data_IF_082207513391
#
_entry.id   IF_082207513391
#
_cell.length_a   1.000
_cell.length_b   1.000
_cell.length_c   1.000
_cell.angle_alpha   90.00
_cell.angle_beta   90.00
_cell.angle_gamma   90.00
#
_symmetry.space_group_name_H-M   'P 1'
#
loop_
_entity.id
_entity.type
_entity.pdbx_description
1 polymer ?
#
# COMPACT_ATOMS: atom_id res chain seq x y z
N UNK A 1 42.75 -43.37 43.15
CA UNK A 1 41.91 -43.25 41.65
C UNK A 1 40.47 -41.74 41.81
N UNK A 2 41.16 -40.28 41.40
CA UNK A 2 40.82 -39.39 42.03
C UNK A 2 40.19 -38.80 40.94
N UNK A 3 38.96 -39.07 40.54
CA UNK A 3 37.96 -38.53 39.61
C UNK A 3 38.01 -37.08 39.35
N UNK A 4 39.45 -36.66 38.72
CA UNK A 4 39.14 -34.48 38.52
C UNK A 4 37.79 -34.65 37.83
N UNK A 5 37.30 -34.16 38.21
CA UNK A 5 35.67 -33.75 37.09
C UNK A 5 36.66 -32.07 36.89
N UNK A 6 36.42 -32.19 35.62
CA UNK A 6 36.73 -30.93 34.94
C UNK A 6 35.93 -29.86 35.68
N UNK A 7 36.35 -28.33 35.93
CA UNK A 7 35.41 -27.42 35.88
C UNK A 7 34.69 -26.87 34.47
N UNK A 8 33.50 -26.79 34.11
CA UNK A 8 32.67 -26.29 33.15
C UNK A 8 32.96 -24.78 32.24
N UNK A 9 33.67 -24.59 31.22
CA UNK A 9 34.00 -23.58 31.26
C UNK A 9 32.97 -22.29 31.50
N UNK A 10 33.66 -21.36 32.00
CA UNK A 10 32.96 -19.99 32.45
C UNK A 10 32.61 -19.04 30.98
N UNK A 11 31.88 -19.56 30.86
CA UNK A 11 30.66 -18.86 29.91
C UNK A 11 29.87 -17.67 30.68
N UNK A 12 30.37 -16.65 30.51
CA UNK A 12 29.64 -15.28 31.22
C UNK A 12 27.90 -15.58 30.31
N UNK A 13 27.40 -16.02 31.34
CA UNK A 13 25.44 -16.16 30.88
C UNK A 13 25.47 -14.88 31.00
N UNK A 14 25.17 -13.52 29.88
CA UNK A 14 24.68 -12.86 29.86
C UNK A 14 23.76 -13.12 28.45
N UNK A 15 22.65 -13.68 28.90
CA UNK A 15 21.76 -13.58 27.64
C UNK A 15 20.98 -12.50 28.10
N UNK A 16 21.57 -11.44 27.89
CA UNK A 16 21.20 -9.91 28.00
C UNK A 16 21.76 -9.25 26.14
N UNK A 17 20.27 -9.47 25.39
CA UNK A 17 20.46 -9.14 23.80
C UNK A 17 21.55 -7.99 24.03
N UNK A 18 22.58 -8.18 23.63
CA UNK A 18 23.66 -7.06 23.38
C UNK A 18 22.91 -5.66 22.45
N UNK A 19 22.60 -4.69 23.40
CA UNK A 19 21.76 -3.94 22.40
C UNK A 19 22.95 -2.90 22.14
N UNK A 20 23.82 -3.30 21.05
CA UNK A 20 24.53 -2.74 20.39
C UNK A 20 24.03 -1.49 19.40
N UNK A 21 24.36 -0.21 19.99
CA UNK A 21 23.45 0.95 19.83
C UNK A 21 23.60 1.23 18.25
N UNK A 22 24.52 0.15 17.68
CA UNK A 22 24.84 0.70 16.15
C UNK A 22 24.18 -0.09 15.57
N UNK A 23 23.58 -1.23 16.16
CA UNK A 23 22.64 -2.34 15.30
C UNK A 23 21.54 -1.82 15.69
N UNK A 24 20.79 -1.16 16.78
CA UNK A 24 19.76 -0.87 17.25
C UNK A 24 19.53 0.83 16.35
N UNK A 25 20.35 1.54 16.38
CA UNK A 25 20.47 3.00 15.52
C UNK A 25 20.02 2.35 14.02
N UNK A 26 20.90 1.26 13.35
CA UNK A 26 20.59 0.77 12.07
C UNK A 26 19.30 0.22 12.05
N UNK A 27 18.58 -0.65 13.12
CA UNK A 27 17.11 -1.36 12.91
C UNK A 27 16.25 0.10 12.80
N UNK A 28 16.35 1.36 13.92
CA UNK A 28 15.67 2.41 13.86
C UNK A 28 15.36 3.02 12.73
N UNK A 29 16.93 3.16 11.77
CA UNK A 29 17.04 3.75 10.56
C UNK A 29 16.15 3.24 9.55
N UNK A 30 16.13 1.54 9.43
CA UNK A 30 15.50 0.89 8.91
C UNK A 30 14.21 0.62 8.56
N UNK A 31 13.52 0.87 10.19
CA UNK A 31 11.92 0.78 10.53
C UNK A 31 11.16 2.07 11.07
N UNK A 32 11.56 2.83 11.74
CA UNK A 32 11.20 4.16 11.43
C UNK A 32 11.32 5.46 10.41
N UNK A 33 10.03 5.38 9.69
CA UNK A 33 10.43 6.54 8.66
C UNK A 33 10.64 8.10 9.00
N UNK A 34 12.26 7.70 9.38
CA UNK A 34 12.91 9.08 9.49
C UNK A 34 13.40 9.31 7.94
N UNK A 35 12.71 10.48 7.52
CA UNK A 35 13.12 11.09 6.35
C UNK A 35 14.70 10.32 5.58
N UNK A 36 14.96 9.57 4.65
CA UNK A 36 16.13 9.31 3.85
C UNK A 36 16.77 10.08 3.48
N UNK A 37 17.95 10.12 3.87
CA UNK A 37 18.53 11.91 2.96
C UNK A 37 18.66 11.35 1.54
N UNK A 38 18.56 12.56 0.95
CA UNK A 38 18.12 12.94 -0.55
C UNK A 38 19.30 11.72 -1.10
N UNK A 39 18.70 10.95 -2.11
CA UNK A 39 19.84 10.63 -3.10
C UNK A 39 19.06 10.64 -4.36
N UNK A 40 19.73 11.71 -5.18
CA UNK A 40 19.87 12.20 -6.54
C UNK A 40 18.63 12.82 -7.13
N UNK A 41 19.11 13.86 -7.58
CA UNK A 41 17.98 14.79 -8.49
C UNK A 41 17.75 13.73 -9.69
N UNK A 42 16.72 12.77 -9.58
CA UNK A 42 16.14 12.59 -10.74
C UNK A 42 14.94 13.80 -11.04
N UNK A 43 14.67 14.43 -12.39
CA UNK A 43 13.79 14.70 -12.74
C UNK A 43 12.95 14.12 -13.04
N UNK A 44 11.80 13.74 -11.74
CA UNK A 44 10.74 12.84 -11.49
C UNK A 44 9.98 13.66 -11.08
N UNK A 45 9.15 14.87 -11.67
CA UNK A 45 8.21 15.95 -11.87
C UNK A 45 7.10 15.11 -11.64
N UNK A 46 6.41 13.44 -11.02
CA UNK A 46 5.72 13.17 -10.54
C UNK A 46 5.21 13.65 -9.42
N UNK A 47 4.62 14.89 -9.28
CA UNK A 47 3.98 15.15 -8.55
C UNK A 47 3.39 14.38 -7.65
N UNK A 48 3.73 13.58 -5.91
CA UNK A 48 3.04 12.33 -5.91
C UNK A 48 1.44 12.80 -5.30
N UNK A 49 0.79 12.55 -6.68
CA UNK A 49 -0.76 13.06 -6.08
C UNK A 49 -0.88 11.84 -4.81
N UNK A 50 -0.84 12.20 -3.47
CA UNK A 50 -1.24 11.16 -2.58
C UNK A 50 -1.99 10.45 -3.12
N UNK A 51 -1.71 9.40 -1.98
CA UNK A 51 -3.20 8.03 -2.34
C UNK A 51 -4.83 8.62 -2.58
N UNK A 52 -5.08 9.19 -1.50
CA UNK A 52 -5.99 10.09 -1.26
C UNK A 52 -6.80 10.53 -2.53
N UNK A 53 -5.58 11.69 -2.80
CA UNK A 53 -6.00 12.36 -4.04
C UNK A 53 -6.06 11.76 -5.62
N UNK A 54 -5.67 10.34 -5.72
CA UNK A 54 -5.67 9.51 -6.89
C UNK A 54 -6.90 8.58 -6.90
N UNK A 55 -7.35 8.40 -5.29
CA UNK A 55 -8.64 7.79 -5.12
C UNK A 55 -9.76 8.77 -5.77
N UNK A 56 -9.93 9.60 -5.12
CA UNK A 56 -10.68 10.62 -5.23
C UNK A 56 -10.94 11.27 -6.71
N UNK A 57 -9.68 11.48 -7.59
CA UNK A 57 -9.27 11.40 -8.94
C UNK A 57 -10.03 10.18 -9.60
N UNK A 58 -10.37 8.66 -9.38
CA UNK A 58 -10.37 7.27 -10.09
C UNK A 58 -12.28 7.82 -9.77
N UNK A 59 -12.43 7.88 -8.89
CA UNK A 59 -13.94 7.98 -8.61
C UNK A 59 -14.81 9.40 -8.94
N UNK A 60 -13.82 9.86 -9.17
CA UNK A 60 -14.65 10.99 -10.42
C UNK A 60 -14.14 10.46 -11.90
N UNK A 61 -13.40 9.69 -12.08
CA UNK A 61 -13.06 9.80 -13.23
C UNK A 61 -13.98 8.49 -13.90
N UNK A 62 -14.69 7.62 -12.98
CA UNK A 62 -15.91 6.86 -13.17
C UNK A 62 -16.81 7.00 -13.12
N UNK A 63 -16.86 8.25 -12.52
CA UNK A 63 -18.45 8.87 -12.30
C UNK A 63 -18.67 9.74 -13.34
N UNK A 64 -17.84 10.63 -14.01
CA UNK A 64 -17.51 10.93 -15.61
C UNK A 64 -17.79 9.69 -16.67
N UNK A 65 -17.39 8.60 -16.51
CA UNK A 65 -17.45 7.33 -17.48
C UNK A 65 -18.81 6.87 -17.11
N UNK A 66 -19.32 6.65 -16.12
CA UNK A 66 -20.85 5.92 -15.72
C UNK A 66 -21.47 7.40 -17.19
N UNK A 67 -21.55 8.48 -16.95
CA UNK A 67 -22.63 9.42 -17.21
C UNK A 67 -22.47 9.34 -18.82
N UNK A 68 -20.89 9.37 -19.18
CA UNK A 68 -21.30 9.28 -20.94
C UNK A 68 -22.06 7.61 -21.52
N UNK A 69 -21.30 6.97 -20.63
CA UNK A 69 -22.15 5.37 -20.82
C UNK A 69 -23.73 5.51 -20.63
N UNK A 70 -24.55 6.22 -19.84
CA UNK A 70 -25.70 6.64 -19.59
C UNK A 70 -26.02 7.45 -21.20
N UNK A 71 -25.22 8.75 -20.95
CA UNK A 71 -25.70 9.70 -22.51
C UNK A 71 -25.84 8.35 -23.78
N UNK A 72 -24.99 7.72 -23.54
CA UNK A 72 -24.68 7.07 -25.23
C UNK A 72 -26.05 5.77 -24.70
N UNK A 73 -26.72 5.31 -24.00
CA UNK A 73 -27.34 4.03 -23.75
C UNK A 73 -28.88 5.20 -24.02
N UNK A 74 -28.88 6.15 -23.88
CA UNK A 74 -30.20 7.38 -24.39
C UNK A 74 -30.07 7.23 -25.89
N UNK A 75 -29.16 7.43 -26.63
CA UNK A 75 -28.66 7.67 -27.84
C UNK A 75 -29.52 6.38 -28.81
N UNK A 76 -28.50 5.58 -28.65
CA UNK A 76 -28.44 3.73 -28.78
C UNK A 76 -29.87 3.05 -28.79
N UNK A 77 -30.19 2.21 -29.57
CA UNK A 77 -31.07 1.69 -29.89
C UNK A 77 -30.49 0.15 -29.90
N UNK A 78 -31.25 -1.19 -29.14
CA UNK A 78 -31.24 -1.95 -29.25
C UNK A 78 -30.35 -3.22 -28.49
N UNK A 79 -29.46 -4.12 -28.86
CA UNK A 79 -27.82 -4.61 -28.52
C UNK A 79 -26.79 -3.40 -28.05
N UNK A 80 -26.85 -1.76 -28.88
CA UNK A 80 -25.77 -1.17 -28.70
C UNK A 80 -26.24 -0.87 -27.34
N UNK A 81 -27.20 -0.42 -26.79
CA UNK A 81 -28.12 0.48 -25.80
C UNK A 81 -27.53 -0.97 -24.35
N UNK A 82 -28.10 -2.10 -24.88
CA UNK A 82 -27.66 -3.28 -23.59
C UNK A 82 -25.92 -3.25 -23.64
N UNK A 83 -25.45 -3.03 -24.34
CA UNK A 83 -23.81 -3.01 -24.45
C UNK A 83 -23.52 -1.27 -23.47
N UNK A 84 -23.78 -0.53 -23.79
CA UNK A 84 -23.58 1.17 -23.35
C UNK A 84 -24.11 0.72 -21.56
N UNK A 85 -25.10 0.26 -21.39
CA UNK A 85 -25.58 0.13 -19.95
C UNK A 85 -24.69 -1.17 -19.41
N UNK A 86 -24.56 -1.97 -20.19
CA UNK A 86 -23.83 -3.21 -19.43
C UNK A 86 -22.36 -2.75 -18.78
N UNK A 87 -22.23 -1.91 -19.48
CA UNK A 87 -20.54 -0.81 -19.67
C UNK A 87 -20.78 0.05 -18.56
N UNK A 88 -21.94 0.71 -18.06
CA UNK A 88 -22.18 1.49 -16.91
C UNK A 88 -22.41 0.63 -15.41
N UNK A 89 -23.13 -0.33 -16.04
CA UNK A 89 -22.70 -1.32 -14.96
C UNK A 89 -21.01 -1.58 -14.18
N UNK A 90 -20.47 -2.40 -15.15
CA UNK A 90 -19.33 -2.51 -14.99
C UNK A 90 -18.28 -0.97 -13.78
N UNK A 91 -18.63 -0.14 -14.41
CA UNK A 91 -18.24 1.55 -14.21
C UNK A 91 -18.86 1.13 -12.70
N UNK A 92 -19.95 1.53 -12.24
CA UNK A 92 -20.46 1.49 -10.98
C UNK A 92 -19.73 0.30 -10.11
N UNK A 93 -19.72 -0.53 -10.84
CA UNK A 93 -18.95 -2.15 -9.92
C UNK A 93 -17.25 -1.91 -9.33
N UNK A 94 -17.02 -0.92 -10.53
CA UNK A 94 -15.25 -0.70 -10.36
C UNK A 94 -15.38 0.55 -9.06
N UNK A 95 -16.30 1.51 -9.00
CA UNK A 95 -16.81 2.46 -7.99
C UNK A 95 -16.74 1.72 -6.10
N UNK A 96 -17.80 0.88 -6.92
CA UNK A 96 -17.85 0.01 -5.54
C UNK A 96 -16.34 -0.83 -4.71
N UNK A 97 -15.71 -1.05 -5.97
CA UNK A 97 -14.44 -2.14 -5.45
C UNK A 97 -13.68 -0.95 -4.96
N UNK A 98 -13.22 0.21 -5.56
CA UNK A 98 -12.28 1.01 -5.01
C UNK A 98 -12.74 1.36 -3.45
N UNK A 99 -14.04 1.72 -3.14
CA UNK A 99 -14.74 2.00 -2.47
C UNK A 99 -14.19 1.02 -0.87
N UNK A 100 -14.42 -0.28 -1.13
CA UNK A 100 -14.51 -1.17 -0.52
C UNK A 100 -13.16 -1.83 -0.35
N UNK A 101 -11.97 -1.42 -1.28
CA UNK A 101 -10.65 -1.51 -1.04
C UNK A 101 -10.02 -0.38 -0.05
N UNK A 102 -10.69 0.37 0.90
CA UNK A 102 -10.54 1.66 1.45
C UNK A 102 -10.97 1.09 2.94
N UNK A 103 -11.91 0.21 2.72
CA UNK A 103 -12.64 -0.30 3.95
C UNK A 103 -11.15 -0.94 4.97
N UNK A 104 -10.65 -2.02 3.87
CA UNK A 104 -9.79 -3.21 4.08
C UNK A 104 -8.02 -2.27 4.85
N UNK A 105 -7.87 -1.01 4.46
CA UNK A 105 -7.15 0.05 4.73
C UNK A 105 -7.43 0.70 6.21
N UNK A 106 -8.31 1.25 6.39
CA UNK A 106 -9.33 1.77 7.67
C UNK A 106 -8.77 0.28 8.71
N UNK A 107 -9.11 -0.63 8.99
CA UNK A 107 -9.28 -1.44 9.95
C UNK A 107 -7.66 -1.88 10.35
N UNK A 108 -6.51 -1.14 9.98
CA UNK A 108 -5.06 -1.31 10.26
C UNK A 108 -4.42 -0.09 11.44
#
# INVERSE_FOLDING_TARGET
MVKVTPDPPNKPSSAAPVFDKAVVKRAMECYLPISRPAKEPHDSKFDFISLEATLVHALDFLRCASATAHELGDELTGSQRDLAFASMHMLEMAKVMVERSLECVEEV
#
